data_IF_168948044611
#
_entry.id   IF_168948044611
#
_cell.length_a   1.000
_cell.length_b   1.000
_cell.length_c   1.000
_cell.angle_alpha   90.00
_cell.angle_beta   90.00
_cell.angle_gamma   90.00
#
_symmetry.space_group_name_H-M   'P 1'
#
loop_
_entity.id
_entity.type
_entity.pdbx_description
1 polymer ?
#
# COMPACT_ATOMS: atom_id res chain seq x y z
N UNK A 1 -3.73 -16.20 17.38
CA UNK A 1 -3.94 -15.18 16.41
C UNK A 1 -2.59 -14.90 16.38
N UNK A 2 -1.51 -15.07 17.38
CA UNK A 2 -0.12 -14.32 17.53
C UNK A 2 0.83 -15.25 15.89
N UNK A 3 0.40 -16.21 15.84
CA UNK A 3 1.45 -16.97 14.67
C UNK A 3 0.46 -16.17 13.21
N UNK A 4 -0.09 -15.31 13.07
CA UNK A 4 -0.67 -14.12 11.82
C UNK A 4 0.03 -13.46 11.78
N UNK A 5 0.20 -12.52 13.08
CA UNK A 5 0.96 -11.35 13.45
C UNK A 5 2.36 -11.34 13.29
N UNK A 6 3.17 -12.47 13.78
CA UNK A 6 4.27 -13.01 13.80
C UNK A 6 4.53 -13.11 12.43
N UNK A 7 4.06 -13.99 11.65
CA UNK A 7 4.01 -14.01 10.01
C UNK A 7 4.10 -12.88 9.59
N UNK A 8 2.88 -11.43 9.78
CA UNK A 8 2.75 -10.24 8.96
C UNK A 8 4.15 -9.61 9.35
N UNK A 9 4.38 -9.69 10.43
CA UNK A 9 6.11 -8.80 11.14
C UNK A 9 7.25 -9.31 10.46
N UNK A 10 7.43 -10.55 10.33
CA UNK A 10 8.32 -11.24 9.45
C UNK A 10 8.39 -10.74 7.83
N UNK A 11 7.30 -10.34 7.44
CA UNK A 11 7.45 -10.71 6.01
C UNK A 11 7.64 -8.67 6.09
N UNK A 12 7.30 -7.97 6.97
CA UNK A 12 7.13 -6.41 6.73
C UNK A 12 8.28 -5.93 7.16
N UNK A 13 8.93 -6.82 8.01
CA UNK A 13 10.59 -6.85 7.78
C UNK A 13 11.46 -7.13 6.55
N UNK A 14 11.42 -8.59 6.13
CA UNK A 14 11.93 -9.22 5.30
C UNK A 14 11.90 -9.11 3.84
N UNK A 15 10.80 -8.32 3.69
CA UNK A 15 10.83 -7.63 2.23
C UNK A 15 11.52 -6.70 2.17
N UNK A 16 11.11 -5.66 2.52
CA UNK A 16 11.86 -4.28 2.83
C UNK A 16 13.46 -4.58 2.81
N UNK A 17 13.59 -5.39 3.74
CA UNK A 17 15.30 -5.64 3.79
C UNK A 17 15.60 -6.60 1.88
N UNK A 18 15.42 -7.44 1.73
CA UNK A 18 15.26 -7.77 0.59
C UNK A 18 15.09 -6.86 -0.57
N UNK A 19 14.19 -6.00 -0.72
CA UNK A 19 14.32 -4.46 -1.90
C UNK A 19 15.99 -3.56 -1.54
N UNK A 20 16.07 -3.69 -0.15
CA UNK A 20 17.23 -3.09 -0.01
C UNK A 20 18.69 -3.75 -0.67
N UNK A 21 18.63 -5.10 -0.23
CA UNK A 21 19.49 -5.88 -1.14
C UNK A 21 20.06 -5.26 -2.14
N UNK A 22 18.43 -6.16 -3.27
CA UNK A 22 18.12 -5.77 -4.43
C UNK A 22 19.22 -4.67 -5.45
N UNK A 23 18.64 -3.36 -4.35
CA UNK A 23 18.84 -1.99 -4.89
C UNK A 23 20.67 -1.65 -4.76
N UNK A 24 21.10 -2.31 -3.89
CA UNK A 24 22.82 -2.63 -3.63
C UNK A 24 22.95 -3.60 -4.42
N UNK A 25 22.78 -4.44 -4.54
CA UNK A 25 23.04 -5.35 -5.77
C UNK A 25 22.75 -5.28 -7.19
N UNK A 26 21.99 -4.45 -7.64
CA UNK A 26 21.79 -4.48 -8.78
C UNK A 26 20.97 -5.48 -9.84
N UNK A 27 20.73 -6.65 -8.84
CA UNK A 27 20.26 -7.95 -9.37
C UNK A 27 18.94 -7.62 -9.83
N UNK A 28 18.18 -7.81 -11.25
CA UNK A 28 16.93 -7.70 -11.40
C UNK A 28 16.61 -8.79 -12.07
N UNK A 29 15.44 -9.40 -11.14
CA UNK A 29 14.60 -10.32 -11.25
C UNK A 29 14.06 -10.33 -12.42
N UNK A 30 13.92 -11.17 -13.30
CA UNK A 30 13.20 -11.55 -14.54
C UNK A 30 11.73 -11.30 -14.90
N UNK A 31 11.23 -10.34 -15.65
CA UNK A 31 9.95 -10.02 -16.03
C UNK A 31 8.87 -11.09 -15.97
N UNK A 32 9.14 -12.17 -16.70
CA UNK A 32 8.37 -13.25 -17.19
C UNK A 32 7.58 -13.87 -15.43
N UNK A 33 7.96 -13.54 -14.29
CA UNK A 33 7.18 -13.94 -13.19
C UNK A 33 6.02 -13.14 -12.79
N UNK A 34 5.98 -12.01 -13.11
CA UNK A 34 5.17 -10.69 -12.68
C UNK A 34 4.19 -11.11 -12.63
N UNK A 35 3.20 -12.00 -13.63
CA UNK A 35 1.57 -12.17 -13.40
C UNK A 35 1.63 -13.26 -12.09
N UNK A 36 2.65 -14.08 -11.53
CA UNK A 36 1.83 -14.80 -10.76
C UNK A 36 2.95 -13.66 -9.82
N UNK A 37 3.82 -13.19 -9.42
CA UNK A 37 3.68 -12.16 -8.28
C UNK A 37 3.34 -11.18 -8.14
N UNK A 38 2.66 -11.00 -8.95
CA UNK A 38 1.47 -9.62 -8.41
C UNK A 38 -0.01 -10.35 -7.97
N UNK A 39 -0.20 -11.57 -8.45
CA UNK A 39 -1.20 -12.56 -7.93
C UNK A 39 -1.45 -12.83 -6.09
N UNK A 40 0.03 -13.45 -6.25
CA UNK A 40 0.62 -13.60 -5.24
C UNK A 40 0.29 -12.52 -3.88
N UNK A 41 0.93 -11.52 -4.33
CA UNK A 41 1.18 -10.57 -3.43
C UNK A 41 -0.20 -9.77 -3.49
N UNK A 42 -0.59 -9.99 -4.23
CA UNK A 42 -2.33 -9.65 -3.78
C UNK A 42 -2.75 -10.58 -3.21
N UNK A 43 -2.93 -11.38 -3.61
CA UNK A 43 -3.89 -12.50 -2.41
C UNK A 43 -3.07 -13.00 -1.18
N UNK A 44 -1.65 -12.50 -1.06
CA UNK A 44 -1.30 -12.74 0.46
C UNK A 44 -1.58 -10.92 0.89
N UNK A 45 -1.47 -10.10 0.39
CA UNK A 45 -1.93 -9.04 0.84
C UNK A 45 -2.69 -9.18 1.20
N UNK A 46 -4.07 -9.55 0.59
CA UNK A 46 -5.39 -9.57 0.91
C UNK A 46 -5.85 -10.33 2.16
N UNK A 47 -5.23 -11.57 2.46
CA UNK A 47 -5.27 -12.22 3.56
C UNK A 47 -4.60 -12.09 4.92
N UNK A 48 -3.48 -10.94 4.97
CA UNK A 48 -2.52 -10.16 5.77
C UNK A 48 -3.26 -8.95 6.47
N UNK A 49 -4.48 -8.18 5.39
CA UNK A 49 -4.21 -6.73 5.82
C UNK A 49 -3.40 -6.02 5.00
N UNK A 50 -2.35 -6.16 4.52
CA UNK A 50 -1.18 -5.15 3.87
C UNK A 50 -0.97 -4.73 2.82
N UNK A 51 -1.98 -4.92 1.86
CA UNK A 51 -1.75 -5.53 0.52
C UNK A 51 -1.41 -3.89 -0.24
N UNK A 52 -1.32 -2.34 0.68
CA UNK A 52 -1.19 -1.36 0.91
C UNK A 52 0.45 -1.05 0.70
N UNK A 53 1.12 -2.39 1.36
CA UNK A 53 3.14 -2.10 1.51
C UNK A 53 3.37 -2.98 0.28
N UNK A 54 2.59 -4.36 0.17
CA UNK A 54 3.05 -4.70 -1.07
C UNK A 54 2.93 -4.57 -2.03
N UNK A 55 1.88 -3.57 -2.45
CA UNK A 55 1.55 -2.81 -3.78
C UNK A 55 2.77 -1.73 -4.14
N UNK A 56 3.08 -1.02 -2.85
CA UNK A 56 3.86 0.11 -3.05
C UNK A 56 5.42 -0.74 -3.47
N UNK A 57 6.24 -1.43 -2.78
CA UNK A 57 7.53 -2.46 -2.92
C UNK A 57 7.72 -2.56 -4.60
N UNK A 58 6.21 -3.31 -5.03
CA UNK A 58 6.17 -3.97 -6.19
C UNK A 58 6.20 -3.05 -7.57
N UNK A 59 5.48 -1.79 -7.36
CA UNK A 59 5.67 -0.41 -8.55
C UNK A 59 6.40 -0.04 -8.40
N UNK A 60 7.28 0.64 -6.92
CA UNK A 60 8.58 1.06 -6.67
C UNK A 60 9.49 0.68 -7.27
N UNK A 61 9.32 -0.77 -7.55
CA UNK A 61 10.47 -1.30 -8.20
C UNK A 61 10.28 -0.63 -10.05
N UNK A 62 9.16 -0.96 -10.33
CA UNK A 62 8.81 -1.04 -11.79
C UNK A 62 8.77 0.51 -12.35
N UNK A 63 8.32 1.11 -11.39
CA UNK A 63 8.20 2.88 -12.08
C UNK A 63 9.05 3.87 -11.15
N UNK A 64 9.84 4.23 -11.48
CA UNK A 64 11.46 4.74 -10.63
C UNK A 64 10.94 6.27 -10.56
N UNK A 65 9.85 6.74 -11.36
CA UNK A 65 9.21 8.29 -11.70
C UNK A 65 8.19 8.12 -10.49
N UNK A 66 8.34 9.43 -9.40
CA UNK A 66 7.32 8.97 -8.34
C UNK A 66 5.86 9.81 -8.77
N UNK A 67 5.90 10.26 -10.52
CA UNK A 67 4.30 10.97 -10.67
C UNK A 67 3.72 9.53 -11.23
N UNK A 68 4.90 8.67 -12.12
CA UNK A 68 3.98 7.29 -12.89
C UNK A 68 3.62 6.25 -11.69
N UNK A 69 4.19 6.57 -10.76
CA UNK A 69 3.72 5.14 -10.07
C UNK A 69 2.76 6.14 -9.38
N UNK A 70 2.93 7.54 -8.55
CA UNK A 70 1.67 8.01 -7.82
C UNK A 70 0.20 7.88 -8.87
N UNK A 71 0.10 7.81 -10.06
CA UNK A 71 -0.77 7.80 -11.00
C UNK A 71 -1.77 5.90 -11.21
N UNK A 72 -0.53 5.09 -11.49
CA UNK A 72 -0.45 4.06 -11.25
C UNK A 72 -1.13 3.29 -9.87
N UNK A 73 -0.74 3.39 -8.87
CA UNK A 73 -0.74 2.98 -7.10
C UNK A 73 -2.43 3.92 -7.24
N UNK A 74 -2.60 4.88 -7.71
CA UNK A 74 -4.36 5.66 -7.93
C UNK A 74 -5.18 4.70 -8.56
N UNK A 75 -4.49 4.36 -10.34
CA UNK A 75 -5.33 3.51 -10.80
C UNK A 75 -5.98 2.02 -10.05
N UNK A 76 -4.86 2.30 -9.78
CA UNK A 76 -4.77 0.00 -9.04
C UNK A 76 -6.02 0.51 -7.93
N UNK A 77 -5.77 1.54 -7.03
CA UNK A 77 -6.44 1.35 -6.21
C UNK A 77 -8.23 2.12 -6.57
N UNK A 78 -8.36 3.08 -7.90
CA UNK A 78 -10.20 3.11 -8.00
C UNK A 78 -10.48 1.72 -8.90
N UNK A 79 -9.47 1.12 -8.75
CA UNK A 79 -9.71 -0.39 -9.79
C UNK A 79 -10.86 -1.38 -8.53
N UNK A 80 -9.76 -1.41 -7.11
CA UNK A 80 -10.86 -2.51 -6.32
C UNK A 80 -11.28 -1.40 -5.75
N UNK A 81 -11.53 -0.35 -5.42
CA UNK A 81 -12.79 0.73 -5.32
C UNK A 81 -14.01 0.22 -5.65
N UNK A 82 -14.13 0.51 -7.34
CA UNK A 82 -14.97 -0.05 -8.21
C UNK A 82 -15.55 -1.04 -8.60
N UNK A 83 -14.56 -2.28 -7.61
CA UNK A 83 -15.52 -3.22 -7.21
C UNK A 83 -15.29 -3.56 -5.45
N UNK A 84 -15.57 -2.78 -4.80
CA UNK A 84 -16.20 -2.30 -3.59
C UNK A 84 -17.31 -1.61 -3.30
N UNK A 85 -17.18 -0.88 -3.67
CA UNK A 85 -18.51 0.02 -3.54
C UNK A 85 -19.81 0.26 -4.14
N UNK A 86 -19.74 -0.97 -5.03
CA UNK A 86 -21.39 -1.33 -5.43
C UNK A 86 -21.79 -2.39 -4.16
N UNK A 87 -20.90 -3.50 -3.77
CA UNK A 87 -21.04 -3.99 -2.69
C UNK A 87 -21.38 -3.47 -1.57
N UNK A 88 -21.17 -2.30 -1.11
CA UNK A 88 -21.49 -2.32 0.24
C UNK A 88 -22.77 -1.17 -0.47
N UNK A 89 -23.08 -0.37 -1.47
CA UNK A 89 -24.28 0.46 -1.75
C UNK A 89 -25.20 -0.72 -2.08
N UNK A 90 -25.35 -2.47 -2.04
CA UNK A 90 -26.33 -2.94 -2.13
C UNK A 90 -26.54 -3.92 -0.90
N UNK A 91 -25.73 -4.31 0.34
CA UNK A 91 -25.63 -5.00 1.26
C UNK A 91 -25.62 -4.03 2.17
N UNK A 92 -25.32 -2.79 2.37
CA UNK A 92 -25.07 -1.68 2.98
C UNK A 92 -25.87 -0.35 3.24
N UNK A 93 -27.25 -0.69 2.18
CA UNK A 93 -27.74 0.96 1.79
C UNK A 93 -28.36 1.68 2.93
N UNK A 94 -28.78 0.85 4.09
CA UNK A 94 -29.11 1.98 5.03
C UNK A 94 -28.36 2.61 5.98
N UNK A 95 -27.11 1.89 6.50
CA UNK A 95 -26.30 1.80 7.57
C UNK A 95 -25.18 3.61 6.48
N UNK A 96 -25.44 3.60 4.71
CA UNK A 96 -24.82 4.61 4.37
C UNK A 96 -25.84 5.79 4.33
N UNK A 97 -27.27 5.17 4.03
CA UNK A 97 -28.33 6.40 4.46
C UNK A 97 -28.05 7.46 5.59
N UNK A 98 -27.75 6.43 6.43
CA UNK A 98 -27.97 7.16 7.97
C UNK A 98 -26.64 8.09 8.46
N UNK A 99 -25.57 7.57 7.41
CA UNK A 99 -24.17 8.37 7.90
C UNK A 99 -23.63 9.29 6.56
N UNK A 100 -24.90 9.67 5.61
CA UNK A 100 -24.85 9.86 4.44
C UNK A 100 -23.94 11.36 4.16
N UNK A 101 -24.23 12.20 5.33
CA UNK A 101 -23.67 13.90 5.95
C UNK A 101 -22.49 13.69 5.62
N UNK A 102 -21.74 12.39 7.05
CA UNK A 102 -20.34 11.95 7.06
C UNK A 102 -19.55 11.89 5.64
N UNK A 103 -19.97 10.91 5.20
CA UNK A 103 -19.37 10.17 4.17
C UNK A 103 -19.25 11.70 2.92
N UNK A 104 -20.04 11.98 2.51
CA UNK A 104 -19.85 13.54 1.88
C UNK A 104 -18.79 14.25 2.61
N UNK A 105 -18.74 14.74 3.45
CA UNK A 105 -17.82 15.13 4.00
C UNK A 105 -16.36 14.81 4.22
N UNK A 106 -16.32 13.92 4.45
CA UNK A 106 -14.95 12.76 3.90
C UNK A 106 -14.46 12.63 2.46
N UNK A 107 -15.26 12.35 1.88
CA UNK A 107 -15.16 12.56 0.16
C UNK A 107 -14.58 14.23 -0.22
N UNK A 108 -15.25 15.17 0.32
CA UNK A 108 -14.39 16.65 0.14
C UNK A 108 -13.37 16.45 0.79
N UNK A 109 -13.27 15.98 1.79
CA UNK A 109 -11.55 16.12 3.15
C UNK A 109 -10.81 15.29 1.87
N UNK A 110 -11.12 13.87 1.52
CA UNK A 110 -10.52 12.89 0.91
C UNK A 110 -9.66 13.77 -0.66
N UNK A 111 -10.68 14.55 -1.24
CA UNK A 111 -10.13 14.96 -2.79
C UNK A 111 -9.69 16.59 -2.18
N UNK A 112 -9.62 17.19 -0.79
CA UNK A 112 -8.61 18.31 -1.05
C UNK A 112 -7.49 17.39 -0.25
N UNK A 113 -7.73 16.54 0.64
CA UNK A 113 -6.03 15.90 0.68
C UNK A 113 -5.05 15.88 -0.40
N UNK A 114 -5.97 15.14 -1.36
CA UNK A 114 -5.08 14.45 -2.38
C UNK A 114 -4.24 15.36 -3.74
N UNK A 115 -5.28 16.91 -3.30
CA UNK A 115 -4.53 17.85 -4.12
C UNK A 115 -3.25 18.47 -3.33
N UNK A 116 -3.42 18.76 -1.70
CA UNK A 116 -2.81 19.24 -0.88
C UNK A 116 -1.31 18.23 -1.27
N UNK A 117 -1.42 16.99 -1.09
CA UNK A 117 -0.25 15.96 -1.41
C UNK A 117 -0.28 15.75 -2.77
N UNK A 118 -0.67 15.97 -4.03
CA UNK A 118 0.16 16.17 -4.99
C UNK A 118 0.69 17.39 -4.93
N UNK A 119 0.72 18.42 -4.40
CA UNK A 119 1.50 19.83 -4.02
C UNK A 119 2.57 19.15 -3.53
N UNK A 120 2.68 18.55 -2.65
CA UNK A 120 3.78 18.65 -1.63
C UNK A 120 4.47 17.83 -2.01
N UNK A 121 3.90 16.44 -2.64
CA UNK A 121 4.61 15.14 -3.48
C UNK A 121 5.38 15.81 -4.74
N UNK A 122 4.97 16.60 -5.28
CA UNK A 122 5.73 17.14 -7.15
C UNK A 122 7.05 18.18 -6.14
N UNK A 123 7.29 18.97 -4.79
CA UNK A 123 7.41 19.65 -4.18
C UNK A 123 8.92 18.85 -3.11
N UNK A 124 8.86 17.62 -2.96
CA UNK A 124 10.12 16.81 -2.48
C UNK A 124 11.00 16.32 -3.74
N UNK A 125 12.15 15.91 -3.01
CA UNK A 125 13.18 15.49 -3.20
C UNK A 125 12.80 13.82 -3.72
N UNK A 126 13.24 12.70 -4.49
CA UNK A 126 13.01 11.53 -4.74
C UNK A 126 13.33 10.67 -3.52
N UNK A 127 15.40 11.31 -3.02
CA UNK A 127 15.45 10.19 -2.27
C UNK A 127 14.82 10.51 -0.43
N UNK A 128 14.04 11.91 -0.39
CA UNK A 128 13.45 12.24 1.05
C UNK A 128 12.22 11.17 1.27
N UNK A 129 11.28 10.63 -0.22
CA UNK A 129 10.42 9.68 0.10
C UNK A 129 10.08 8.35 0.48
N UNK A 130 12.14 7.93 -0.70
CA UNK A 130 12.06 6.71 -0.18
C UNK A 130 12.92 6.38 0.82
N UNK A 131 13.38 7.07 1.81
CA UNK A 131 14.00 6.83 3.58
C UNK A 131 12.88 7.24 4.24
N UNK A 132 11.94 8.17 4.06
CA UNK A 132 10.80 7.96 4.96
C UNK A 132 9.72 6.85 4.98
N UNK A 133 9.94 6.51 3.60
CA UNK A 133 8.28 5.22 3.47
C UNK A 133 9.30 4.11 4.21
N UNK A 134 10.49 3.75 4.00
CA UNK A 134 11.43 3.18 4.32
C UNK A 134 11.63 2.33 6.03
N UNK A 135 11.72 4.13 6.89
CA UNK A 135 11.76 4.27 8.00
C UNK A 135 10.37 3.78 8.27
N UNK A 136 9.26 4.27 7.72
CA UNK A 136 8.14 4.04 8.15
C UNK A 136 7.16 2.55 7.97
N UNK A 137 8.13 1.13 7.12
CA UNK A 137 7.73 0.34 6.52
C UNK A 137 8.09 -0.59 7.90
N UNK A 138 9.78 -0.44 8.09
CA UNK A 138 10.45 -0.74 9.21
C UNK A 138 10.01 -0.78 10.72
N UNK A 139 9.65 0.58 10.93
CA UNK A 139 8.69 1.15 11.93
C UNK A 139 7.96 0.13 12.69
N UNK A 140 6.52 0.16 11.43
CA UNK A 140 5.36 -0.78 11.80
C UNK A 140 6.01 -2.05 11.47
N UNK A 141 6.25 -2.76 10.99
CA UNK A 141 7.10 -4.15 11.34
C UNK A 141 7.77 -4.66 12.62
N UNK A 142 8.73 -3.62 13.00
CA UNK A 142 8.73 -3.53 14.61
C UNK A 142 7.90 -4.08 15.68
N UNK A 143 6.87 -2.79 15.13
CA UNK A 143 5.89 -2.71 16.10
C UNK A 143 5.06 -3.81 16.30
N UNK A 144 4.81 -4.33 15.58
CA UNK A 144 3.95 -5.78 14.91
C UNK A 144 4.77 -7.17 15.73
N UNK A 145 5.70 -6.97 15.39
CA UNK A 145 6.86 -7.90 16.02
C UNK A 145 6.95 -7.95 17.72
N UNK A 146 6.57 -6.30 18.34
CA UNK A 146 6.69 -6.43 19.65
C UNK A 146 5.22 -7.03 20.05
N UNK A 147 4.41 -6.41 19.34
CA UNK A 147 2.85 -7.17 19.64
C UNK A 147 2.69 -8.32 19.95
N UNK A 148 3.56 -9.30 18.89
CA UNK A 148 3.27 -10.92 18.67
C UNK A 148 4.45 -11.53 19.83
N UNK A 149 4.99 -10.52 20.30
CA UNK A 149 5.56 -10.82 21.34
C UNK A 149 5.01 -11.46 22.47
N UNK A 150 4.00 -10.05 23.07
CA UNK A 150 3.36 -9.69 24.29
C UNK A 150 2.31 -10.63 24.26
#
# INVERSE_FOLDING_TARGET
QDLLLALIGAFLILLPLLTLSESWTGIRIPEANDRIGGFGSGFMGGLSGHQGALRAMFLTRRLPDKMAYAATASVLALCVDLSRVPVYLYFRSEEIGEHLQVTLLLVVAALLGVRAGKMWLESMKSEWIHNLVMAGIVGSGLFYMSEALT
#
